data_IF_783823905800
#
_entry.id   IF_783823905800
#
_cell.length_a   1.000
_cell.length_b   1.000
_cell.length_c   1.000
_cell.angle_alpha   90.00
_cell.angle_beta   90.00
_cell.angle_gamma   90.00
#
_symmetry.space_group_name_H-M   'P 1'
#
loop_
_entity.id
_entity.type
_entity.pdbx_description
1 polymer ?
#
# COMPACT_ATOMS: atom_id res chain seq x y z
N UNK A 1 -18.89 -58.84 0.20
CA UNK A 1 -17.26 -58.33 0.20
C UNK A 1 -16.94 -56.84 -0.45
N UNK A 2 -17.40 -56.16 0.61
CA UNK A 2 -17.17 -54.32 0.33
C UNK A 2 -16.01 -54.03 -0.44
N UNK A 3 -15.62 -53.22 -1.21
CA UNK A 3 -13.92 -52.98 -1.30
C UNK A 3 -13.97 -51.56 -0.34
N UNK A 4 -13.03 -51.58 0.77
CA UNK A 4 -12.58 -50.67 1.64
C UNK A 4 -11.97 -49.57 0.90
N UNK A 5 -12.17 -48.89 0.41
CA UNK A 5 -11.53 -47.80 -0.22
C UNK A 5 -10.56 -46.70 0.61
N UNK A 6 -9.50 -46.80 0.53
CA UNK A 6 -8.43 -46.68 1.42
C UNK A 6 -8.48 -45.07 0.81
N UNK A 7 -9.13 -44.00 1.14
CA UNK A 7 -8.09 -43.04 1.10
C UNK A 7 -7.45 -42.16 1.51
N UNK A 8 -6.22 -42.31 1.23
CA UNK A 8 -4.50 -42.29 1.82
C UNK A 8 -4.48 -40.31 1.46
N UNK A 9 -5.10 -39.92 2.14
CA UNK A 9 -5.24 -38.25 1.98
C UNK A 9 -3.93 -38.00 1.90
N UNK A 10 -2.88 -37.38 0.70
CA UNK A 10 -1.46 -36.82 0.15
C UNK A 10 -2.01 -35.34 1.13
N UNK A 11 -1.85 -35.49 2.82
CA UNK A 11 -1.58 -34.86 3.37
C UNK A 11 -0.30 -34.12 2.97
N UNK A 12 -0.40 -32.69 2.53
CA UNK A 12 0.90 -32.15 2.00
C UNK A 12 1.62 -32.08 2.76
N UNK A 13 3.39 -32.64 3.10
CA UNK A 13 4.17 -31.45 4.06
C UNK A 13 5.12 -30.35 3.28
N UNK A 14 3.49 -29.69 3.71
CA UNK A 14 4.08 -28.29 3.85
C UNK A 14 4.22 -27.68 5.34
N UNK A 15 5.44 -27.58 5.69
CA UNK A 15 5.51 -26.91 7.08
C UNK A 15 4.49 -25.82 7.94
N UNK A 16 4.35 -25.94 8.86
CA UNK A 16 3.15 -25.37 9.45
C UNK A 16 3.36 -23.50 9.12
N UNK A 17 4.95 -23.31 8.15
CA UNK A 17 4.85 -22.26 8.13
C UNK A 17 5.45 -21.87 6.70
N UNK A 18 4.90 -22.84 6.00
CA UNK A 18 4.89 -22.50 4.33
C UNK A 18 4.09 -21.59 3.89
N UNK A 19 3.57 -20.79 3.22
CA UNK A 19 3.05 -19.66 2.54
C UNK A 19 2.57 -19.62 1.15
N UNK A 20 3.30 -20.78 0.57
CA UNK A 20 3.05 -20.54 -1.08
C UNK A 20 4.50 -20.09 -2.14
N UNK A 21 4.45 -20.17 -3.29
CA UNK A 21 5.51 -19.81 -3.84
C UNK A 21 5.77 -18.57 -4.17
N UNK A 22 6.90 -17.65 -3.73
CA UNK A 22 6.82 -16.48 -4.08
C UNK A 22 6.55 -15.59 -5.52
N UNK A 23 5.79 -14.45 -5.28
CA UNK A 23 5.30 -14.04 -6.54
C UNK A 23 6.16 -12.97 -6.99
N UNK A 24 6.42 -11.95 -5.24
CA UNK A 24 6.90 -10.61 -5.93
C UNK A 24 7.51 -10.42 -5.01
N UNK A 25 8.68 -9.59 -4.95
CA UNK A 25 9.74 -8.89 -3.65
C UNK A 25 9.85 -7.53 -3.88
N UNK A 26 9.27 -6.76 -2.87
CA UNK A 26 9.20 -5.41 -2.24
C UNK A 26 10.59 -5.46 -1.53
N UNK A 27 11.40 -4.37 -1.90
CA UNK A 27 12.52 -4.03 -0.60
C UNK A 27 13.13 -2.52 -1.11
N UNK A 28 13.85 -2.36 0.36
CA UNK A 28 14.47 -0.86 0.22
C UNK A 28 14.41 -0.33 1.41
N UNK A 29 14.62 0.76 1.85
CA UNK A 29 15.17 1.60 3.20
C UNK A 29 13.88 2.36 3.66
N UNK A 30 14.19 2.10 5.28
CA UNK A 30 13.14 2.56 5.72
C UNK A 30 14.06 4.05 6.45
N UNK A 31 13.41 5.26 5.73
CA UNK A 31 14.44 6.56 6.43
C UNK A 31 13.60 7.66 7.30
N UNK A 32 14.11 7.73 7.85
CA UNK A 32 13.40 8.84 8.96
C UNK A 32 14.20 10.36 9.06
N UNK A 33 13.19 11.24 8.65
CA UNK A 33 14.17 12.79 8.65
C UNK A 33 13.91 13.54 10.19
N UNK A 34 13.42 12.99 10.96
CA UNK A 34 12.98 13.64 12.56
C UNK A 34 13.24 12.38 13.51
N UNK A 35 13.71 12.55 14.23
CA UNK A 35 13.37 11.52 15.56
C UNK A 35 12.20 11.38 16.18
N UNK A 36 11.59 10.15 16.21
CA UNK A 36 10.44 9.56 17.02
C UNK A 36 10.23 8.88 17.95
N UNK A 37 9.26 9.22 18.20
CA UNK A 37 9.11 8.07 19.80
C UNK A 37 8.16 7.38 19.13
N UNK A 38 9.16 5.86 18.95
CA UNK A 38 8.07 4.82 18.48
C UNK A 38 7.86 3.85 19.98
N UNK A 39 6.89 3.24 20.37
CA UNK A 39 6.08 2.62 21.55
C UNK A 39 6.73 1.18 21.26
N UNK A 40 6.53 0.71 19.80
CA UNK A 40 6.59 -0.54 19.72
C UNK A 40 7.24 -1.01 18.24
N UNK A 41 6.95 -2.75 17.79
CA UNK A 41 7.92 -2.77 16.82
C UNK A 41 7.64 -2.21 15.91
N UNK A 42 8.71 -1.83 14.99
CA UNK A 42 7.93 -1.60 13.44
C UNK A 42 7.69 -2.27 12.46
N UNK A 43 6.71 -2.46 11.26
CA UNK A 43 6.54 -3.30 10.55
C UNK A 43 6.18 -2.57 9.24
N UNK A 44 6.62 -3.45 8.07
CA UNK A 44 6.22 -3.12 6.98
C UNK A 44 5.10 -4.05 6.68
N UNK A 45 3.47 -3.53 6.01
CA UNK A 45 2.99 -4.66 5.49
C UNK A 45 2.31 -4.30 4.03
N UNK A 46 2.20 -4.66 3.03
CA UNK A 46 1.33 -4.73 1.92
C UNK A 46 -0.04 -4.36 1.57
N UNK A 47 -0.76 -2.66 1.68
CA UNK A 47 -1.84 -2.42 1.44
C UNK A 47 -2.45 -2.73 0.08
N UNK A 48 -3.97 -3.23 -0.22
CA UNK A 48 -4.09 -3.01 -1.74
C UNK A 48 -5.46 -2.00 -1.85
N UNK A 49 -5.50 -0.91 -2.81
CA UNK A 49 -6.39 0.03 -2.80
C UNK A 49 -7.86 -0.77 -2.72
N UNK A 50 -8.98 -0.46 -2.43
CA UNK A 50 -10.36 -0.99 -2.24
C UNK A 50 -10.48 -2.21 -1.51
N UNK A 51 -9.79 -2.53 -0.68
CA UNK A 51 -9.54 -3.74 0.66
C UNK A 51 -9.25 -2.60 1.49
N UNK A 52 -10.47 -2.44 2.62
CA UNK A 52 -10.42 -1.73 3.78
C UNK A 52 -9.51 -2.55 5.05
N UNK A 53 -10.60 -3.92 4.50
CA UNK A 53 -10.72 -4.69 5.47
C UNK A 53 -9.37 -5.75 5.54
N UNK A 54 -8.59 -6.41 4.63
CA UNK A 54 -7.51 -7.39 4.59
C UNK A 54 -6.72 -6.55 3.82
N UNK A 55 -5.59 -5.93 4.64
CA UNK A 55 -4.01 -5.72 4.21
C UNK A 55 -3.32 -7.16 3.86
N UNK A 56 -2.72 -7.56 2.98
CA UNK A 56 -2.06 -9.16 2.40
C UNK A 56 -1.00 -8.82 3.71
N UNK A 57 -1.13 -9.53 4.55
CA UNK A 57 -0.16 -9.82 5.90
C UNK A 57 0.80 -10.52 5.30
N UNK A 58 2.05 -9.49 4.83
CA UNK A 58 3.01 -10.06 5.49
C UNK A 58 4.17 -8.78 6.22
N UNK A 59 4.10 -9.00 7.21
CA UNK A 59 4.95 -8.12 7.93
C UNK A 59 6.51 -8.09 8.28
N UNK A 60 7.18 -7.63 8.00
CA UNK A 60 9.05 -7.46 8.52
C UNK A 60 8.91 -6.43 9.02
N UNK A 61 9.89 -7.05 10.21
CA UNK A 61 10.13 -6.44 11.53
C UNK A 61 11.32 -5.58 11.05
N UNK A 62 10.68 -3.90 11.53
CA UNK A 62 12.16 -3.07 11.34
C UNK A 62 12.99 -3.03 12.28
N UNK A 63 14.35 -2.97 12.19
CA UNK A 63 15.00 -2.15 13.07
C UNK A 63 14.63 -1.18 13.85
N UNK A 64 14.13 -0.17 14.52
CA UNK A 64 14.47 1.57 14.90
C UNK A 64 15.46 1.77 14.76
N UNK A 65 16.53 1.40 14.52
CA UNK A 65 17.81 2.19 14.02
C UNK A 65 17.97 2.89 12.35
N UNK A 66 17.69 3.67 12.30
CA UNK A 66 17.56 4.11 10.66
C UNK A 66 18.97 4.54 10.39
N UNK A 67 19.12 4.67 8.60
CA UNK A 67 18.67 3.92 7.83
C UNK A 67 18.09 2.33 8.03
N UNK A 68 17.09 1.73 8.18
CA UNK A 68 16.94 0.21 8.35
C UNK A 68 16.23 -0.69 7.20
N UNK A 69 17.23 -2.00 6.58
CA UNK A 69 17.16 -2.03 5.48
C UNK A 69 15.58 -3.38 5.47
N UNK A 70 14.56 -3.36 4.82
CA UNK A 70 13.63 -4.22 4.74
C UNK A 70 13.02 -4.74 3.37
N UNK A 71 12.59 -6.04 3.39
CA UNK A 71 12.45 -7.07 2.25
C UNK A 71 11.01 -7.65 2.24
N UNK A 72 9.71 -7.81 1.96
CA UNK A 72 8.47 -7.84 1.94
C UNK A 72 8.46 -9.19 0.53
N UNK A 73 8.17 -10.24 0.86
CA UNK A 73 7.86 -11.23 0.01
C UNK A 73 6.42 -11.37 -0.09
N UNK A 74 6.02 -10.79 -1.53
CA UNK A 74 4.12 -11.35 -1.62
C UNK A 74 4.67 -12.66 -2.27
N UNK A 75 3.23 -13.53 -1.48
CA UNK A 75 2.87 -15.11 -1.48
C UNK A 75 1.41 -15.23 -2.40
N UNK A 76 0.62 -14.16 -2.23
CA UNK A 76 -0.69 -14.11 -2.31
C UNK A 76 -0.96 -13.01 -3.57
N UNK A 77 -1.66 -13.59 -4.43
CA UNK A 77 -2.93 -12.35 -5.65
C UNK A 77 -3.40 -11.47 -4.26
N UNK A 78 -3.29 -10.42 -5.49
CA UNK A 78 -4.80 -9.22 -5.01
C UNK A 78 -6.07 -10.04 -4.34
N UNK A 79 -6.57 -9.90 -3.56
CA UNK A 79 -8.50 -10.00 -3.56
C UNK A 79 -9.01 -9.56 -4.40
N UNK A 80 -9.80 -10.22 -5.12
CA UNK A 80 -10.98 -9.50 -6.14
C UNK A 80 -11.17 -8.24 -5.89
N UNK A 81 -11.98 -8.01 -4.87
CA UNK A 81 -11.86 -6.68 -3.99
C UNK A 81 -11.22 -5.09 -4.36
N UNK A 82 -9.89 -6.01 -4.54
CA UNK A 82 -8.90 -4.91 -5.01
C UNK A 82 -8.35 -4.46 -6.56
N UNK A 83 -9.37 -5.33 -7.45
CA UNK A 83 -9.22 -5.46 -8.63
C UNK A 83 -10.14 -4.14 -8.83
N UNK A 84 -9.27 -3.27 -9.72
CA UNK A 84 -10.26 -2.09 -10.31
C UNK A 84 -10.42 -2.40 -12.05
N UNK A 85 -10.82 -1.97 -12.97
CA UNK A 85 -10.91 -1.76 -14.40
C UNK A 85 -10.29 -0.49 -14.65
N UNK A 86 -9.10 -0.11 -14.80
CA UNK A 86 -8.16 1.18 -15.27
C UNK A 86 -9.07 2.09 -16.37
N UNK A 87 -9.22 3.73 -16.31
CA UNK A 87 -9.80 3.88 -16.86
C UNK A 87 -9.12 4.55 -18.20
N UNK A 88 -8.21 4.35 -18.43
CA UNK A 88 -7.34 3.84 -20.18
C UNK A 88 -6.84 2.99 -20.55
N UNK A 89 -7.38 1.74 -20.28
CA UNK A 89 -6.76 0.52 -20.97
C UNK A 89 -8.25 -0.18 -20.78
N UNK A 90 -9.11 -0.38 -20.06
CA UNK A 90 -10.25 -1.21 -19.86
C UNK A 90 -9.73 -2.33 -19.23
N UNK A 91 -8.10 -2.45 -18.89
CA UNK A 91 -7.91 -3.38 -18.53
C UNK A 91 -7.80 -3.43 -16.88
N UNK A 92 -8.22 -4.55 -16.02
CA UNK A 92 -8.63 -4.90 -14.64
C UNK A 92 -6.86 -5.20 -13.81
N UNK A 93 -6.71 -4.09 -12.89
CA UNK A 93 -5.52 -4.02 -12.55
C UNK A 93 -5.75 -3.76 -10.57
N UNK A 94 -4.78 -4.26 -10.19
CA UNK A 94 -4.93 -3.75 -8.58
C UNK A 94 -3.51 -3.07 -8.01
N UNK A 95 -3.42 -2.38 -7.19
CA UNK A 95 -2.29 -1.21 -6.69
C UNK A 95 -2.68 -1.55 -5.41
N UNK A 96 -1.24 -1.86 -4.30
CA UNK A 96 -0.30 -2.07 -3.58
C UNK A 96 0.31 -1.29 -2.85
N UNK A 97 0.28 -0.70 -2.07
CA UNK A 97 1.34 0.51 -1.40
C UNK A 97 1.69 0.06 -0.16
N UNK A 98 2.92 -0.43 -0.10
CA UNK A 98 3.93 -0.88 1.07
C UNK A 98 3.72 0.37 2.20
N UNK A 99 3.29 0.08 3.35
CA UNK A 99 3.09 1.08 4.37
C UNK A 99 3.77 0.23 5.76
N UNK A 100 3.93 1.84 6.49
CA UNK A 100 4.79 1.02 7.98
C UNK A 100 3.40 1.50 9.00
N UNK A 101 3.53 -0.01 10.30
CA UNK A 101 3.00 0.86 11.40
C UNK A 101 3.53 -0.33 12.51
N UNK A 102 2.86 0.59 13.06
CA UNK A 102 3.66 -0.01 14.74
C UNK A 102 2.66 -1.26 15.45
N UNK A 103 3.09 -2.13 15.17
CA UNK A 103 2.92 -3.51 15.86
C UNK A 103 2.55 -3.06 17.32
N UNK A 104 1.58 -2.63 17.96
CA UNK A 104 1.41 -2.46 19.52
C UNK A 104 1.76 -3.93 20.56
N UNK A 105 0.67 -5.26 19.52
CA UNK A 105 0.85 -5.71 20.48
C UNK A 105 1.33 -7.33 20.38
N UNK A 106 2.37 -6.88 19.33
CA UNK A 106 3.60 -8.15 18.51
C UNK A 106 3.15 -9.17 18.59
N UNK A 107 1.67 -8.85 17.93
CA UNK A 107 1.70 -10.41 16.86
C UNK A 107 2.08 -10.53 15.84
N UNK A 108 2.25 -9.71 14.96
CA UNK A 108 3.25 -9.83 13.75
C UNK A 108 2.03 -9.23 12.60
N UNK A 109 0.93 -8.76 12.61
CA UNK A 109 0.31 -8.52 11.80
C UNK A 109 -0.50 -6.95 11.75
N UNK A 110 -0.70 -6.06 11.25
CA UNK A 110 -1.82 -5.12 11.24
C UNK A 110 -2.90 -5.19 11.79
N UNK A 111 -3.12 -4.56 12.70
CA UNK A 111 -4.82 -4.68 13.65
C UNK A 111 -5.27 -3.58 13.03
N UNK A 112 -6.90 -3.10 13.28
CA UNK A 112 -7.32 -2.18 12.54
C UNK A 112 -7.33 -1.00 14.09
N UNK A 113 -6.69 -0.05 13.98
CA UNK A 113 -6.63 0.90 15.06
C UNK A 113 -5.63 1.18 15.62
N UNK A 114 -4.32 0.04 15.06
CA UNK A 114 -2.81 0.58 14.76
C UNK A 114 -2.49 1.45 14.28
N UNK A 115 -1.55 2.34 14.63
CA UNK A 115 -0.94 2.94 14.09
C UNK A 115 0.15 3.07 13.00
N UNK A 116 -0.25 4.21 11.30
CA UNK A 116 0.09 4.00 9.95
C UNK A 116 1.28 4.88 10.40
N UNK A 117 2.72 4.34 10.67
CA UNK A 117 4.10 5.83 10.82
C UNK A 117 4.16 5.88 9.94
N UNK A 118 4.63 5.50 8.30
CA UNK A 118 5.04 6.13 7.30
C UNK A 118 4.76 4.88 5.80
N UNK A 119 4.77 5.49 5.43
CA UNK A 119 5.19 5.20 3.78
C UNK A 119 5.88 5.01 2.81
N UNK A 120 5.72 4.65 1.51
CA UNK A 120 6.27 5.59 -0.23
C UNK A 120 5.84 6.82 -0.44
N UNK A 121 6.88 7.76 -0.82
CA UNK A 121 6.56 9.29 -1.36
C UNK A 121 5.55 8.79 -2.68
N UNK A 122 6.54 8.23 -3.29
CA UNK A 122 6.10 8.27 -5.00
C UNK A 122 6.19 6.78 -5.55
N UNK A 123 5.57 5.52 -4.78
CA UNK A 123 5.67 4.35 -5.20
C UNK A 123 4.75 3.71 -4.43
N UNK A 124 4.64 2.26 -5.49
CA UNK A 124 3.78 1.17 -4.85
C UNK A 124 4.04 -0.09 -6.11
N UNK A 125 3.58 -1.21 -6.32
CA UNK A 125 3.20 -2.18 -6.27
C UNK A 125 1.61 -1.88 -7.38
N UNK A 126 2.18 -2.56 -8.68
CA UNK A 126 0.82 -2.77 -9.86
C UNK A 126 0.67 -4.03 -10.02
N UNK A 127 -0.20 -4.58 -9.90
CA UNK A 127 -0.33 -5.95 -10.28
C UNK A 127 -1.59 -6.06 -12.00
N UNK A 128 -0.97 -6.84 -12.57
CA UNK A 128 -1.95 -7.00 -13.83
C UNK A 128 -2.32 -8.44 -13.89
N UNK A 129 -3.24 -9.07 -14.15
CA UNK A 129 -3.82 -10.02 -14.00
C UNK A 129 -3.25 -10.94 -15.37
N UNK A 130 -3.24 -12.26 -15.44
CA UNK A 130 -2.76 -12.91 -17.02
C UNK A 130 -3.46 -12.22 -17.94
N UNK A 131 -2.95 -11.58 -19.18
CA UNK A 131 -3.43 -10.95 -20.58
C UNK A 131 -3.46 -11.85 -21.71
N UNK A 132 -4.46 -12.04 -22.44
CA UNK A 132 -5.10 -12.41 -23.60
C UNK A 132 -3.49 -12.79 -24.72
N UNK A 133 -3.26 -11.58 -24.53
CA UNK A 133 -2.57 -11.57 -25.67
C UNK A 133 -0.67 -11.25 -25.34
N UNK A 134 -0.74 -10.80 -23.70
CA UNK A 134 0.49 -10.97 -23.13
C UNK A 134 1.14 -9.38 -22.40
N UNK A 135 0.26 -8.19 -23.06
CA UNK A 135 0.54 -7.03 -23.07
C UNK A 135 -0.32 -6.50 -23.26
N UNK A 136 -0.54 -4.90 -22.70
CA UNK A 136 -0.84 -3.87 -22.69
C UNK A 136 -0.36 -2.86 -23.25
N UNK A 137 -0.57 -2.31 -24.54
CA UNK A 137 0.07 -0.59 -24.50
C UNK A 137 -0.76 0.55 -24.13
N UNK A 138 -0.03 0.86 -22.93
CA UNK A 138 -1.17 1.85 -22.04
C UNK A 138 -0.10 3.36 -22.64
N UNK A 139 0.45 3.78 -23.34
CA UNK A 139 0.49 5.17 -24.42
C UNK A 139 1.53 4.60 -25.65
N UNK A 140 1.27 5.64 -26.36
CA UNK A 140 1.97 5.46 -27.66
C UNK A 140 2.59 6.98 -27.94
N UNK A 141 4.00 7.15 -27.30
CA UNK A 141 4.81 8.52 -27.66
C UNK A 141 5.62 8.08 -29.29
N UNK A 142 5.07 9.58 -30.15
CA UNK A 142 6.40 10.00 -30.97
C UNK A 142 7.60 10.44 -30.53
N UNK A 143 8.61 9.51 -30.50
CA UNK A 143 9.90 10.29 -30.22
C UNK A 143 10.93 10.30 -31.20
N UNK A 144 11.11 11.26 -31.84
CA UNK A 144 12.11 11.22 -32.19
C UNK A 144 11.76 10.83 -34.50
N UNK A 145 10.15 10.61 -34.26
CA UNK A 145 10.30 10.18 -35.27
C UNK A 145 9.73 8.82 -35.42
N UNK A 146 9.78 7.89 -34.04
CA UNK A 146 9.42 6.72 -34.12
C UNK A 146 8.36 6.45 -32.77
N UNK A 147 6.91 5.43 -33.26
CA UNK A 147 6.13 5.06 -32.11
C UNK A 147 6.97 4.58 -30.89
N UNK A 148 6.87 4.96 -29.86
CA UNK A 148 7.82 3.90 -28.59
C UNK A 148 6.47 3.62 -27.81
N UNK A 149 5.92 2.55 -27.99
CA UNK A 149 4.69 1.89 -27.40
C UNK A 149 5.42 1.58 -25.43
N UNK A 150 4.75 1.78 -25.21
CA UNK A 150 4.81 1.32 -23.61
C UNK A 150 3.75 0.26 -23.49
N UNK A 151 4.35 -0.80 -22.69
CA UNK A 151 4.03 -2.22 -22.18
C UNK A 151 3.58 -2.60 -21.26
N UNK A 152 2.96 -3.19 -20.78
CA UNK A 152 2.85 -3.57 -19.49
C UNK A 152 2.49 -5.20 -19.33
N UNK A 153 2.81 -6.05 -18.85
CA UNK A 153 3.28 -7.05 -19.25
C UNK A 153 1.90 -8.05 -17.98
N UNK A 154 1.75 -9.13 -17.88
CA UNK A 154 1.32 -9.72 -16.52
C UNK A 154 2.21 -9.87 -15.39
N UNK A 155 1.82 -9.51 -14.36
CA UNK A 155 2.76 -10.07 -13.15
C UNK A 155 2.31 -8.53 -12.15
N UNK A 156 3.39 -8.70 -11.49
CA UNK A 156 3.31 -7.42 -10.29
C UNK A 156 4.50 -7.18 -10.84
N UNK A 157 4.42 -5.41 -10.66
CA UNK A 157 5.62 -3.99 -11.30
C UNK A 157 5.44 -3.08 -10.24
N UNK A 158 6.73 -2.21 -10.14
CA UNK A 158 6.71 -1.31 -9.27
C UNK A 158 6.57 0.00 -9.78
N UNK A 159 5.41 0.50 -9.64
CA UNK A 159 5.27 2.01 -9.96
C UNK A 159 5.57 3.15 -9.32
N UNK A 160 6.66 3.74 -9.96
CA UNK A 160 7.09 5.03 -9.60
C UNK A 160 6.52 6.47 -9.69
N UNK A 161 6.40 7.74 -8.83
CA UNK A 161 5.51 8.78 -9.29
C UNK A 161 3.97 8.85 -9.19
N UNK A 162 3.13 9.18 -8.62
CA UNK A 162 2.06 10.06 -9.23
C UNK A 162 1.10 8.70 -9.33
N UNK A 163 1.36 7.43 -8.01
CA UNK A 163 0.09 6.82 -8.29
C UNK A 163 -0.95 7.23 -7.74
N UNK A 164 -1.11 8.00 -7.32
CA UNK A 164 -2.26 8.87 -6.91
C UNK A 164 -3.11 9.69 -7.82
N UNK A 165 -2.49 9.98 -9.29
CA UNK A 165 -2.94 10.81 -9.88
C UNK A 165 -3.29 9.60 -10.88
N UNK A 166 -2.67 8.75 -10.99
CA UNK A 166 -3.10 7.29 -11.68
C UNK A 166 -4.40 6.41 -11.26
N UNK A 167 -4.81 6.51 -10.08
CA UNK A 167 -5.73 5.94 -9.26
C UNK A 167 -6.80 6.79 -9.25
N UNK A 168 -6.75 8.05 -9.93
CA UNK A 168 -7.69 9.00 -9.83
C UNK A 168 -8.05 9.16 -11.12
N UNK A 169 -7.64 8.31 -12.25
CA UNK A 169 -7.90 9.05 -13.58
C UNK A 169 -7.86 10.59 -13.71
N UNK A 170 -6.63 11.10 -13.60
CA UNK A 170 -6.24 12.67 -13.66
C UNK A 170 -5.29 12.30 -14.31
N UNK A 171 -4.52 11.64 -14.46
CA UNK A 171 -3.09 11.38 -15.61
C UNK A 171 -2.83 9.82 -16.12
N UNK A 172 -2.46 9.69 -16.96
CA UNK A 172 -2.38 8.79 -17.85
C UNK A 172 -1.36 7.94 -17.41
N UNK A 173 -0.86 6.73 -17.14
CA UNK A 173 0.09 6.06 -15.80
C UNK A 173 1.43 6.29 -17.21
N UNK A 174 2.01 6.71 -17.00
CA UNK A 174 3.68 7.35 -17.60
C UNK A 174 3.94 5.90 -18.02
N UNK A 175 4.92 5.62 -19.27
CA UNK A 175 5.89 5.12 -19.54
C UNK A 175 6.98 4.07 -18.55
N UNK A 176 7.28 5.62 -18.30
CA UNK A 176 8.69 5.89 -17.59
C UNK A 176 8.50 5.33 -16.27
N UNK A 177 7.40 4.86 -15.50
CA UNK A 177 7.14 4.96 -14.32
C UNK A 177 6.93 3.46 -13.87
N UNK A 178 7.21 2.81 -14.99
CA UNK A 178 6.77 1.14 -15.02
C UNK A 178 8.33 0.72 -15.09
N UNK A 179 8.53 -0.36 -13.94
CA UNK A 179 9.74 -1.09 -13.77
C UNK A 179 9.67 -2.05 -13.02
N UNK A 180 10.13 -3.41 -13.91
CA UNK A 180 10.13 -4.64 -14.12
C UNK A 180 10.70 -5.58 -12.68
N UNK A 181 12.21 -4.97 -12.55
CA UNK A 181 12.91 -5.97 -12.46
C UNK A 181 13.81 -4.95 -10.60
N UNK A 182 13.25 -5.64 -9.92
CA UNK A 182 13.94 -5.27 -8.77
C UNK A 182 13.58 -3.74 -8.00
N UNK A 183 12.61 -3.81 -7.48
CA UNK A 183 11.88 -2.40 -6.80
C UNK A 183 12.27 -2.58 -5.66
N UNK A 184 13.22 -1.13 -5.72
CA UNK A 184 13.68 -0.34 -4.51
C UNK A 184 12.29 0.55 -4.27
N UNK A 185 11.85 0.98 -2.80
CA UNK A 185 10.79 1.34 -2.82
C UNK A 185 11.29 1.87 -0.93
N UNK A 186 12.12 2.74 -1.16
CA UNK A 186 12.11 3.37 0.31
C UNK A 186 10.67 4.25 0.83
N UNK A 187 10.28 3.45 2.24
CA UNK A 187 9.49 4.61 3.10
C UNK A 187 10.38 5.37 3.76
N UNK A 188 9.60 6.15 3.83
CA UNK A 188 9.27 7.68 4.66
C UNK A 188 8.83 7.76 5.98
N UNK A 189 9.32 7.63 7.29
CA UNK A 189 8.77 7.35 8.54
C UNK A 189 8.03 9.28 8.80
N UNK A 190 6.93 9.12 8.91
CA UNK A 190 5.90 10.31 8.61
C UNK A 190 5.14 10.37 8.05
N UNK A 191 3.88 11.51 7.52
CA UNK A 191 3.01 11.27 7.30
C UNK A 191 2.28 11.31 5.49
N UNK A 192 3.71 10.90 4.79
CA UNK A 192 3.75 10.73 3.66
C UNK A 192 2.82 10.06 3.02
N UNK A 193 2.24 8.75 3.81
CA UNK A 193 1.75 7.79 3.29
C UNK A 193 -0.12 8.14 3.12
N UNK A 194 -0.32 9.80 3.44
CA UNK A 194 -1.67 10.37 3.54
C UNK A 194 -2.05 10.91 1.92
N UNK A 195 -0.98 11.06 1.17
CA UNK A 195 -1.36 11.11 -0.33
C UNK A 195 -2.45 9.65 -1.14
N UNK A 196 -1.58 8.45 -0.42
CA UNK A 196 -2.49 7.62 -0.97
C UNK A 196 -3.42 6.68 -0.49
N UNK A 197 -3.67 7.30 0.61
CA UNK A 197 -4.90 7.13 1.40
C UNK A 197 -6.15 7.85 1.15
N UNK A 198 -6.12 8.44 0.01
CA UNK A 198 -7.13 8.96 -1.06
C UNK A 198 -7.03 8.25 -2.78
N UNK A 199 -7.30 7.24 -2.30
CA UNK A 199 -7.71 5.99 -3.55
C UNK A 199 -8.77 6.33 -4.27
N UNK A 200 -9.55 6.54 -3.72
CA UNK A 200 -10.94 6.86 -3.94
C UNK A 200 -11.26 8.25 -4.95
N UNK A 201 -10.25 9.33 -4.28
CA UNK A 201 -10.39 10.38 -5.13
C UNK A 201 -11.25 11.76 -4.93
N UNK A 202 -12.16 11.42 -3.91
CA UNK A 202 -13.10 11.95 -3.04
C UNK A 202 -12.17 13.30 -2.19
N UNK A 203 -11.09 13.42 -1.82
CA UNK A 203 -10.43 14.29 -1.39
C UNK A 203 -10.45 13.58 0.33
N UNK A 204 -11.00 12.90 0.53
CA UNK A 204 -11.47 12.20 2.00
C UNK A 204 -10.50 11.30 2.54
N UNK A 205 -9.42 11.41 3.15
CA UNK A 205 -8.00 10.78 3.29
C UNK A 205 -8.75 9.89 4.58
N UNK A 206 -9.34 9.18 4.22
CA UNK A 206 -10.24 8.16 4.99
C UNK A 206 -10.60 6.41 4.93
N UNK A 207 -9.94 6.15 3.76
CA UNK A 207 -10.14 4.87 3.24
C UNK A 207 -9.77 3.38 3.96
N UNK A 208 -8.41 4.25 4.71
CA UNK A 208 -7.81 2.99 5.87
C UNK A 208 -7.59 3.61 7.22
N UNK A 209 -9.01 4.23 7.36
CA UNK A 209 -9.07 4.99 8.35
C UNK A 209 -9.86 4.04 9.43
N UNK A 210 -9.10 3.47 10.76
CA UNK A 210 -9.00 4.01 12.46
C UNK A 210 -7.86 4.42 12.54
N UNK A 211 -7.01 4.19 11.29
CA UNK A 211 -5.62 5.05 11.91
C UNK A 211 -5.27 6.84 11.85
N UNK A 212 -5.78 7.16 12.83
CA UNK A 212 -5.17 8.79 13.02
C UNK A 212 -4.07 8.83 13.17
N UNK A 213 -3.23 9.55 12.34
CA UNK A 213 -1.76 10.52 12.80
C UNK A 213 -1.38 10.87 14.69
N UNK A 214 -0.44 9.92 14.88
CA UNK A 214 -0.52 9.76 16.79
C UNK A 214 0.40 11.04 16.94
N UNK A 215 0.81 11.64 16.28
CA UNK A 215 1.72 12.49 16.45
C UNK A 215 0.81 14.06 16.65
N UNK A 216 0.82 14.45 17.73
CA UNK A 216 0.29 15.59 18.38
C UNK A 216 0.65 17.07 17.77
N UNK A 217 2.25 16.86 17.78
CA UNK A 217 3.09 18.17 17.33
C UNK A 217 3.33 18.39 16.03
N UNK A 218 3.08 17.47 15.13
CA UNK A 218 3.48 17.25 13.66
C UNK A 218 2.54 19.13 13.22
N UNK A 219 2.54 19.75 12.81
CA UNK A 219 2.08 21.11 11.90
C UNK A 219 1.08 20.55 10.65
N UNK A 220 1.74 19.39 9.84
CA UNK A 220 1.03 18.35 8.84
C UNK A 220 -0.20 17.95 9.42
N UNK A 221 -0.42 17.76 10.61
CA UNK A 221 -1.40 16.65 11.60
C UNK A 221 -2.59 18.15 11.78
N UNK A 222 -1.88 19.27 12.01
CA UNK A 222 -2.91 20.75 12.42
C UNK A 222 -3.52 21.20 11.41
N UNK A 223 -2.74 20.95 9.98
CA UNK A 223 -2.88 22.01 8.84
C UNK A 223 -4.08 20.93 8.36
N UNK A 224 -4.00 19.62 8.30
CA UNK A 224 -5.04 18.12 8.07
C UNK A 224 -6.48 18.73 9.18
N UNK A 225 -6.73 18.82 10.19
CA UNK A 225 -7.66 18.96 11.15
C UNK A 225 -7.99 20.22 11.14
N UNK A 226 -7.57 21.18 10.72
CA UNK A 226 -8.04 22.40 10.27
C UNK A 226 -8.78 22.41 9.06
N UNK A 227 -8.32 22.41 8.04
CA UNK A 227 -8.74 21.71 6.81
C UNK A 227 -10.22 20.68 6.69
N UNK A 228 -10.42 19.60 7.85
CA UNK A 228 -10.84 18.54 7.95
C UNK A 228 -12.27 19.23 8.52
N UNK A 229 -12.02 20.09 9.75
CA UNK A 229 -13.12 20.66 10.55
C UNK A 229 -13.56 21.75 9.33
N UNK A 230 -13.31 22.60 8.60
CA UNK A 230 -14.08 23.09 7.42
C UNK A 230 -15.02 22.66 6.72
N UNK A 231 -14.53 21.00 6.25
CA UNK A 231 -14.63 20.66 5.10
C UNK A 231 -16.04 19.56 5.89
N UNK A 232 -15.72 19.37 7.03
CA UNK A 232 -17.09 18.57 8.19
C UNK A 232 -17.16 19.10 9.43
N UNK A 233 -17.81 20.98 9.35
CA UNK A 233 -17.89 21.46 10.84
C UNK A 233 -19.16 20.49 11.61
N UNK A 234 -19.68 19.57 11.12
CA UNK A 234 -20.52 18.83 12.43
C UNK A 234 -19.46 17.53 13.27
N UNK A 235 -18.21 17.66 12.84
CA UNK A 235 -17.34 16.95 13.50
C UNK A 235 -17.32 15.27 13.16
N UNK A 236 -18.53 15.12 11.89
CA UNK A 236 -18.35 13.69 11.61
C UNK A 236 -17.76 13.46 10.78
N UNK A 237 -15.94 13.44 10.81
CA UNK A 237 -14.99 13.08 10.20
C UNK A 237 -14.23 11.72 10.90
N UNK A 238 -13.44 10.56 10.66
CA UNK A 238 -12.62 9.75 11.25
C UNK A 238 -11.54 10.95 11.62
N UNK A 239 -10.82 10.90 12.72
CA UNK A 239 -9.66 11.52 13.69
C UNK A 239 -10.12 12.79 14.31
N UNK A 240 -11.73 13.05 14.77
CA UNK A 240 -12.08 14.04 14.72
C UNK A 240 -12.08 13.97 16.43
N UNK A 241 -12.02 13.10 16.94
CA UNK A 241 -11.46 12.77 18.50
C UNK A 241 -9.83 13.72 18.42
N UNK A 242 -9.08 13.18 18.25
CA UNK A 242 -7.63 13.11 17.80
C UNK A 242 -7.46 15.03 17.11
N UNK A 243 -8.40 15.46 16.30
CA UNK A 243 -8.21 16.69 15.72
C UNK A 243 -9.10 17.68 17.16
N UNK A 244 -10.15 17.11 17.36
CA UNK A 244 -10.66 18.04 18.58
C UNK A 244 -9.63 18.32 19.87
N UNK A 245 -8.81 17.26 20.13
CA UNK A 245 -7.77 17.58 21.39
C UNK A 245 -6.91 18.30 21.32
N UNK A 246 -6.47 17.90 19.81
CA UNK A 246 -5.41 19.09 18.71
C UNK A 246 -5.85 20.39 18.81
N UNK A 247 -7.20 20.20 18.44
CA UNK A 247 -7.90 22.30 18.65
C UNK A 247 -7.94 22.63 19.56
N UNK A 248 -8.57 21.78 20.48
CA UNK A 248 -8.83 22.71 21.84
C UNK A 248 -7.39 22.99 22.35
N UNK A 249 -6.30 22.43 22.03
CA UNK A 249 -5.46 22.93 22.86
C UNK A 249 -5.31 22.06 24.03
N UNK A 250 -5.97 20.60 24.89
CA UNK A 250 -6.35 20.14 26.03
C UNK A 250 -5.21 19.04 25.59
N UNK A 251 -3.89 18.77 25.92
CA UNK A 251 -3.27 17.25 26.64
C UNK A 251 -4.05 16.21 27.26
#
# INVERSE_FOLDING_TARGET
MLPFVLLVGCGGLADADWRGERLFTISGDVLTLEPMDLSGNLRVALFWAWDDERPVEQSVVVETSFPAHYQLDVYAWPPDEAMFTAPWSNVELAIGVPLLYEDADDNGRYDLGEALVGGPQESGVLYVPPLADGVVVIDEQLIDGRVEEAELTSGFHTVANDLQSALCGQDELQPDLIRQEVSRTDLYVGPFWMHFADWNCDQVLTEWTDACPTAPDDPALLEFCLEQTELAPDGAFPCAEVCNDLLSGSP
#
